data_IF_662026002615
#
_entry.id   IF_662026002615
#
_cell.length_a   1.000
_cell.length_b   1.000
_cell.length_c   1.000
_cell.angle_alpha   90.00
_cell.angle_beta   90.00
_cell.angle_gamma   90.00
#
_symmetry.space_group_name_H-M   'P 1'
#
loop_
_entity.id
_entity.type
_entity.pdbx_description
1 polymer ?
#
# COMPACT_ATOMS: atom_id res chain seq x y z
N UNK A 1 42.62 -29.70 -3.91
CA UNK A 1 43.18 -28.06 -3.63
C UNK A 1 41.89 -27.25 -4.61
N UNK A 2 42.05 -27.79 -6.15
CA UNK A 2 40.87 -26.99 -7.17
C UNK A 2 39.70 -27.46 -6.78
N UNK A 3 39.26 -28.41 -6.56
CA UNK A 3 37.70 -28.55 -6.20
C UNK A 3 37.12 -28.10 -5.29
N UNK A 4 37.82 -27.69 -4.19
CA UNK A 4 37.17 -26.98 -3.00
C UNK A 4 37.11 -25.39 -3.35
N UNK A 5 37.90 -25.25 -4.20
CA UNK A 5 37.75 -23.53 -4.83
C UNK A 5 36.87 -23.07 -5.96
N UNK A 6 36.49 -24.53 -6.53
CA UNK A 6 35.43 -24.49 -7.81
C UNK A 6 33.98 -24.28 -6.92
N UNK A 7 33.72 -25.03 -5.68
CA UNK A 7 32.64 -25.61 -4.75
C UNK A 7 32.50 -23.95 -4.09
N UNK A 8 33.41 -23.21 -3.66
CA UNK A 8 33.33 -22.16 -3.18
C UNK A 8 32.72 -20.83 -4.05
N UNK A 9 32.88 -20.66 -5.49
CA UNK A 9 32.72 -19.99 -6.70
C UNK A 9 31.17 -19.97 -6.43
N UNK A 10 30.74 -21.51 -6.85
CA UNK A 10 29.03 -21.62 -7.31
C UNK A 10 28.46 -21.22 -6.17
N UNK A 11 28.73 -21.37 -4.67
CA UNK A 11 28.28 -20.91 -3.83
C UNK A 11 28.02 -19.87 -3.61
N UNK A 12 29.25 -19.03 -3.63
CA UNK A 12 29.46 -17.60 -3.47
C UNK A 12 28.31 -16.82 -5.06
N UNK A 13 28.33 -16.94 -6.12
CA UNK A 13 27.75 -17.31 -7.04
C UNK A 13 26.32 -17.44 -6.83
N UNK A 14 25.99 -18.54 -6.05
CA UNK A 14 24.13 -18.76 -5.99
C UNK A 14 24.08 -17.72 -4.98
N UNK A 15 25.09 -17.54 -3.70
CA UNK A 15 24.30 -16.67 -2.82
C UNK A 15 23.89 -15.22 -3.34
N UNK A 16 24.87 -14.95 -3.85
CA UNK A 16 24.88 -13.37 -5.21
C UNK A 16 23.23 -13.32 -5.66
N UNK A 17 23.18 -14.42 -6.77
CA UNK A 17 21.76 -14.76 -7.33
C UNK A 17 20.76 -14.78 -6.33
N UNK A 18 20.77 -15.38 -5.24
CA UNK A 18 19.87 -15.37 -4.00
C UNK A 18 19.43 -13.80 -3.79
N UNK A 19 20.61 -13.17 -3.56
CA UNK A 19 20.89 -11.56 -3.38
C UNK A 19 20.31 -10.86 -4.07
N UNK A 20 20.71 -11.03 -5.13
CA UNK A 20 19.75 -10.02 -6.45
C UNK A 20 17.98 -10.86 -6.44
N UNK A 21 18.28 -12.09 -6.42
CA UNK A 21 16.24 -12.27 -6.46
C UNK A 21 15.32 -11.79 -5.89
N UNK A 22 16.03 -11.25 -4.18
CA UNK A 22 15.23 -10.96 -3.09
C UNK A 22 14.67 -9.56 -3.35
N UNK A 23 15.36 -8.11 -4.09
CA UNK A 23 15.00 -7.57 -4.38
C UNK A 23 13.62 -7.28 -4.82
N UNK A 24 13.44 -8.21 -5.89
CA UNK A 24 11.91 -8.30 -6.46
C UNK A 24 10.79 -8.16 -5.80
N UNK A 25 11.02 -8.56 -4.33
CA UNK A 25 9.54 -8.74 -3.22
C UNK A 25 9.33 -7.53 -2.91
N UNK A 26 10.46 -6.30 -2.71
CA UNK A 26 10.18 -5.19 -1.68
C UNK A 26 10.05 -4.17 -2.57
N UNK A 27 9.44 -4.21 -3.92
CA UNK A 27 8.71 -2.79 -4.33
C UNK A 27 7.46 -2.85 -4.24
N UNK A 28 7.23 -2.79 -3.10
CA UNK A 28 5.66 -1.75 -2.67
C UNK A 28 5.43 -0.44 -3.15
N UNK A 29 4.57 -0.76 -4.09
CA UNK A 29 4.45 1.00 -4.41
C UNK A 29 4.71 1.49 -3.19
N UNK A 30 5.12 2.53 -3.21
CA UNK A 30 5.37 3.84 -1.95
C UNK A 30 4.81 4.55 -2.64
N UNK A 31 3.25 4.05 -1.74
CA UNK A 31 2.40 4.87 -1.60
C UNK A 31 2.23 6.51 -0.86
N UNK A 32 2.33 7.48 -1.59
CA UNK A 32 2.76 8.79 -1.07
C UNK A 32 1.90 8.78 0.58
N UNK A 33 2.65 8.42 1.68
CA UNK A 33 2.10 8.15 3.44
C UNK A 33 0.79 8.50 3.24
N UNK A 34 0.71 7.15 3.65
CA UNK A 34 -0.62 6.63 3.88
C UNK A 34 -1.90 7.26 4.12
N UNK A 35 -2.66 7.81 2.91
CA UNK A 35 -4.47 8.21 3.29
C UNK A 35 -5.29 7.54 4.19
N UNK A 36 -5.16 6.19 4.50
CA UNK A 36 -6.05 5.51 4.94
C UNK A 36 -5.65 4.91 6.84
N UNK A 37 -5.95 5.61 7.60
CA UNK A 37 -5.80 5.27 8.86
C UNK A 37 -6.86 4.25 9.44
N UNK A 38 -6.39 3.40 10.10
CA UNK A 38 -6.57 2.10 10.54
C UNK A 38 -7.30 2.58 12.29
N UNK A 39 -8.01 2.25 12.81
CA UNK A 39 -9.02 2.85 13.85
C UNK A 39 -9.66 1.66 14.72
N UNK A 40 -9.27 1.14 15.89
CA UNK A 40 -9.92 0.28 16.36
C UNK A 40 -10.30 0.31 18.07
N UNK A 41 -11.63 0.29 18.08
CA UNK A 41 -12.68 0.03 19.61
C UNK A 41 -11.30 -0.29 20.75
N UNK A 42 -11.66 -0.34 21.61
CA UNK A 42 -11.77 -1.26 22.41
C UNK A 42 -12.21 -1.97 22.81
N UNK A 43 -13.59 -2.44 22.46
CA UNK A 43 -14.05 -3.81 22.10
C UNK A 43 -13.82 -4.35 20.54
N UNK A 44 -12.86 -4.31 19.94
CA UNK A 44 -12.38 -4.72 18.68
C UNK A 44 -12.68 -4.49 17.49
N UNK A 45 -13.90 -3.84 17.45
CA UNK A 45 -14.56 -3.21 16.46
C UNK A 45 -13.60 -2.31 15.76
N UNK A 46 -13.85 -2.28 13.96
CA UNK A 46 -12.63 -1.40 12.96
C UNK A 46 -13.56 -0.63 12.43
N UNK A 47 -12.27 0.77 12.19
CA UNK A 47 -13.05 1.84 11.71
C UNK A 47 -12.05 2.12 10.92
N UNK A 48 -12.04 2.80 9.61
CA UNK A 48 -11.16 3.73 8.90
C UNK A 48 -11.34 5.20 8.57
N UNK A 49 -10.47 5.68 8.65
CA UNK A 49 -10.62 7.23 7.91
C UNK A 49 -9.86 7.28 6.74
N UNK A 50 -10.16 7.71 6.01
CA UNK A 50 -9.53 7.88 4.70
C UNK A 50 -9.38 9.83 4.90
N UNK A 51 -7.94 10.30 4.35
CA UNK A 51 -7.85 11.60 4.58
C UNK A 51 -8.51 12.46 3.72
N UNK A 52 -8.44 13.54 3.32
CA UNK A 52 -9.00 14.49 2.26
C UNK A 52 -8.43 14.33 1.09
N UNK A 53 -9.15 14.04 0.27
CA UNK A 53 -8.74 13.97 -1.69
C UNK A 53 -9.98 14.85 -2.14
N UNK A 54 -9.34 15.25 -3.21
CA UNK A 54 -9.89 16.51 -4.30
C UNK A 54 -10.91 15.69 -5.24
N UNK A 55 -12.24 15.80 -4.87
CA UNK A 55 -13.36 14.99 -5.61
C UNK A 55 -13.08 15.25 -7.43
N UNK A 56 -12.09 16.14 -7.85
CA UNK A 56 -11.94 15.55 -9.10
C UNK A 56 -10.33 14.97 -9.74
N UNK A 57 -9.61 14.23 -8.78
CA UNK A 57 -8.75 13.63 -8.81
C UNK A 57 -9.12 11.98 -9.11
N UNK A 58 -8.88 11.51 -9.91
CA UNK A 58 -9.10 10.26 -10.61
C UNK A 58 -8.49 9.41 -10.01
N UNK A 59 -7.58 9.85 -8.48
CA UNK A 59 -7.63 8.67 -7.66
C UNK A 59 -8.66 8.50 -6.72
N UNK A 60 -9.52 9.05 -6.69
CA UNK A 60 -10.53 8.65 -6.17
C UNK A 60 -11.51 7.70 -7.32
N UNK A 61 -11.44 7.30 -8.53
CA UNK A 61 -11.97 6.07 -9.24
C UNK A 61 -10.79 5.09 -9.20
N UNK A 62 -9.64 4.77 -8.95
CA UNK A 62 -8.87 3.83 -8.84
C UNK A 62 -7.91 3.97 -7.64
N UNK A 63 -9.12 3.44 -6.82
CA UNK A 63 -8.54 3.07 -5.52
C UNK A 63 -7.35 1.87 -5.38
N UNK A 64 -6.29 2.22 -4.60
CA UNK A 64 -5.56 1.01 -3.91
C UNK A 64 -6.23 -0.03 -3.08
N UNK A 65 -5.28 -0.82 -3.66
CA UNK A 65 -6.20 -2.21 -3.24
C UNK A 65 -6.73 -2.94 -1.62
N UNK A 66 -5.53 -1.78 -1.00
CA UNK A 66 -6.05 -1.85 0.30
C UNK A 66 -7.09 -1.27 0.65
N UNK A 67 -6.79 -0.02 0.44
CA UNK A 67 -7.96 1.16 0.46
C UNK A 67 -9.37 1.08 -0.49
N UNK A 68 -9.72 0.27 -1.46
CA UNK A 68 -10.90 -0.54 -2.04
C UNK A 68 -11.25 -1.66 -1.37
N UNK A 69 -10.32 -2.50 -0.75
CA UNK A 69 -10.52 -3.56 0.74
C UNK A 69 -11.51 -2.66 1.97
N UNK A 70 -11.10 -1.67 2.44
CA UNK A 70 -11.29 -0.65 3.78
C UNK A 70 -12.96 -0.52 3.33
N UNK A 71 -13.02 0.40 2.20
CA UNK A 71 -14.15 0.83 1.63
C UNK A 71 -15.50 -0.19 1.33
N UNK A 72 -14.89 -1.55 0.66
CA UNK A 72 -15.78 -2.72 0.40
C UNK A 72 -16.61 -3.45 1.71
N UNK A 73 -15.59 -3.53 2.58
CA UNK A 73 -15.84 -4.09 4.24
C UNK A 73 -16.79 -3.54 4.89
N UNK A 74 -16.20 -1.74 4.68
CA UNK A 74 -17.07 -1.05 5.84
C UNK A 74 -18.64 -1.02 5.16
N UNK A 75 -19.56 -1.24 6.52
CA UNK A 75 -21.15 -1.06 6.42
C UNK A 75 -21.69 0.21 6.34
N UNK A 76 -20.82 0.97 6.52
CA UNK A 76 -21.32 2.17 6.75
C UNK A 76 -20.40 3.55 6.44
N UNK A 77 -20.47 4.49 5.36
CA UNK A 77 -19.61 5.23 4.84
C UNK A 77 -20.26 7.01 5.21
N UNK A 78 -19.48 7.75 5.83
CA UNK A 78 -19.85 9.21 6.20
C UNK A 78 -18.76 10.21 5.61
N UNK A 79 -18.61 11.07 4.87
CA UNK A 79 -18.18 11.58 4.02
C UNK A 79 -18.04 13.60 4.44
N UNK A 80 -17.33 13.76 4.45
CA UNK A 80 -16.97 15.15 4.62
C UNK A 80 -17.05 15.87 3.68
N UNK A 81 -17.81 16.92 2.86
CA UNK A 81 -17.68 17.53 1.94
C UNK A 81 -17.76 19.01 1.54
N UNK A 82 -16.53 20.22 0.90
CA UNK A 82 -16.61 21.06 1.03
C UNK A 82 -16.93 21.39 -0.22
N UNK A 83 -18.31 22.29 -0.36
CA UNK A 83 -18.89 22.46 -1.82
C UNK A 83 -18.60 23.99 -2.38
N UNK A 84 -18.05 24.25 -3.12
CA UNK A 84 -17.92 25.63 -3.77
C UNK A 84 -19.14 26.51 -3.85
N UNK A 85 -18.71 27.18 -3.48
CA UNK A 85 -20.47 28.43 -3.29
C UNK A 85 -20.58 28.69 -5.37
N UNK A 86 -19.49 28.83 -5.76
CA UNK A 86 -19.56 29.57 -7.22
C UNK A 86 -20.28 28.03 -7.72
N UNK A 87 -20.46 27.19 -7.51
CA UNK A 87 -21.04 25.82 -7.99
C UNK A 87 -22.69 26.05 -8.10
N UNK A 88 -22.92 26.44 -6.96
CA UNK A 88 -24.13 26.56 -6.29
C UNK A 88 -25.33 27.83 -6.69
N UNK A 89 -24.85 28.35 -7.68
CA UNK A 89 -25.41 29.61 -8.63
C UNK A 89 -25.63 29.49 -9.75
#
# INVERSE_FOLDING_TARGET
MACRKAVLKGMLWLLLLLLLLSGLVLAQPSGDNGLLYRIQAPGGEISYLFGTIHSEDKRVMDLPGPVGDAFQHSRRLAIEVTLDAALLL
#
